data_IF_067852327444
#
_entry.id   IF_067852327444
#
_cell.length_a   1.000
_cell.length_b   1.000
_cell.length_c   1.000
_cell.angle_alpha   90.00
_cell.angle_beta   90.00
_cell.angle_gamma   90.00
#
_symmetry.space_group_name_H-M   'P 1'
#
loop_
_entity.id
_entity.type
_entity.pdbx_description
1 polymer ?
#
# COMPACT_ATOMS: atom_id res chain seq x y z
N UNK A 1 -15.16 -16.82 -8.10
CA UNK A 1 -14.61 -16.96 -7.14
C UNK A 1 -13.10 -16.45 -7.37
N UNK A 2 -11.93 -16.06 -6.82
CA UNK A 2 -10.50 -15.88 -7.42
C UNK A 2 -9.98 -16.97 -6.60
N UNK A 3 -8.82 -17.77 -7.27
CA UNK A 3 -8.40 -18.84 -7.62
C UNK A 3 -6.92 -18.25 -6.84
N UNK A 4 -5.84 -17.69 -5.61
CA UNK A 4 -5.17 -17.46 -5.04
C UNK A 4 -4.28 -18.78 -5.42
N UNK A 5 -3.16 -18.12 -5.91
CA UNK A 5 -1.58 -19.60 -6.67
C UNK A 5 -0.49 -18.13 -5.65
N UNK A 6 -0.12 -19.14 -4.64
CA UNK A 6 1.02 -19.22 -4.13
C UNK A 6 2.27 -18.79 -4.79
N UNK A 7 2.79 -17.73 -5.73
CA UNK A 7 4.17 -18.00 -6.29
C UNK A 7 5.23 -18.53 -5.14
N UNK A 8 6.34 -20.10 -5.58
CA UNK A 8 7.54 -20.33 -4.77
C UNK A 8 8.82 -19.57 -5.56
N UNK A 9 8.99 -18.99 -6.12
CA UNK A 9 9.83 -17.78 -6.87
C UNK A 9 9.74 -16.37 -6.29
N UNK A 10 10.73 -16.04 -5.88
CA UNK A 10 11.51 -14.85 -5.20
C UNK A 10 10.90 -13.04 -6.01
N UNK A 11 10.60 -13.51 -7.26
CA UNK A 11 9.82 -12.26 -8.16
C UNK A 11 8.35 -12.07 -7.81
N UNK A 12 8.28 -11.33 -7.46
CA UNK A 12 6.81 -10.77 -8.02
C UNK A 12 6.21 -10.18 -9.49
N UNK A 13 5.57 -10.42 -9.53
CA UNK A 13 4.78 -10.10 -11.06
C UNK A 13 3.69 -9.93 -11.07
N UNK A 14 3.14 -8.80 -11.49
CA UNK A 14 1.88 -7.88 -11.22
C UNK A 14 1.17 -8.03 -9.62
N UNK A 15 2.10 -7.69 -8.94
CA UNK A 15 1.68 -7.78 -7.38
C UNK A 15 0.49 -6.93 -6.99
N UNK A 16 -0.60 -8.05 -6.55
CA UNK A 16 -2.12 -7.74 -6.14
C UNK A 16 -2.02 -7.26 -4.91
N UNK A 17 -0.83 -7.11 -4.24
CA UNK A 17 -0.67 -6.70 -2.81
C UNK A 17 0.00 -4.86 -3.37
N UNK A 18 -0.55 -3.77 -2.31
CA UNK A 18 0.15 -2.95 -2.22
C UNK A 18 0.49 -2.57 -0.97
N UNK A 19 1.43 -1.63 -0.77
CA UNK A 19 1.82 -1.41 0.26
C UNK A 19 0.69 -1.14 1.61
N UNK A 20 1.70 -1.60 2.67
CA UNK A 20 0.92 -1.42 4.22
C UNK A 20 0.11 0.47 4.66
N UNK A 21 1.93 1.53 4.29
CA UNK A 21 1.21 2.61 4.49
C UNK A 21 0.77 3.17 3.99
N UNK A 22 0.05 2.76 2.55
CA UNK A 22 -0.99 3.13 1.72
C UNK A 22 -2.47 3.19 2.61
N UNK A 23 -2.47 1.75 2.92
CA UNK A 23 -3.43 1.32 3.40
C UNK A 23 -4.16 2.13 4.67
N UNK A 24 -3.36 2.62 5.58
CA UNK A 24 -3.20 3.58 6.44
C UNK A 24 -3.39 4.55 6.61
N UNK A 25 -2.71 4.89 5.52
CA UNK A 25 -3.36 6.48 4.96
C UNK A 25 -4.82 6.85 4.35
N UNK A 26 -4.78 5.79 4.09
CA UNK A 26 -6.48 5.62 3.63
C UNK A 26 -7.59 5.66 4.32
N UNK A 27 -6.85 4.98 5.16
CA UNK A 27 -7.75 4.83 6.63
C UNK A 27 -7.81 6.41 7.44
N UNK A 28 -6.66 7.14 7.56
CA UNK A 28 -6.72 8.71 8.11
C UNK A 28 -7.80 9.29 7.38
N UNK A 29 -7.49 9.55 6.17
CA UNK A 29 -7.52 10.10 5.29
C UNK A 29 -9.47 10.30 5.08
N UNK A 30 -10.04 9.38 5.47
CA UNK A 30 -11.33 8.95 6.03
C UNK A 30 -11.43 9.73 7.84
N UNK A 31 -10.72 10.63 8.39
CA UNK A 31 -11.00 11.42 9.42
C UNK A 31 -10.73 12.53 8.79
N UNK A 32 -12.09 13.64 9.71
CA UNK A 32 -11.68 15.06 9.42
C UNK A 32 -10.80 15.97 9.73
N UNK A 33 -9.97 16.81 8.96
CA UNK A 33 -9.14 17.20 9.22
C UNK A 33 -7.58 16.89 9.67
N UNK A 34 -8.05 15.06 9.44
CA UNK A 34 -6.34 14.87 9.44
C UNK A 34 -5.61 14.87 8.70
N UNK A 35 -4.12 14.96 8.30
CA UNK A 35 -3.53 15.12 7.15
C UNK A 35 -2.10 13.40 7.37
N UNK A 36 -2.08 12.38 6.44
CA UNK A 36 -1.71 11.43 7.00
C UNK A 36 -0.06 11.93 6.49
N UNK A 37 1.04 11.66 7.24
CA UNK A 37 2.36 11.37 7.55
C UNK A 37 3.35 10.15 7.06
N UNK A 38 3.85 10.32 6.10
CA UNK A 38 4.93 9.03 5.60
C UNK A 38 6.18 9.48 6.47
N UNK A 39 6.28 8.57 7.68
CA UNK A 39 7.86 8.31 7.57
C UNK A 39 8.53 7.70 6.89
N UNK A 40 9.45 8.28 5.94
CA UNK A 40 10.17 7.90 5.00
C UNK A 40 11.00 8.52 3.83
N UNK A 41 11.50 8.20 2.31
CA UNK A 41 11.50 8.73 1.30
C UNK A 41 10.15 9.06 0.76
N UNK A 42 10.97 10.70 0.30
CA UNK A 42 9.17 11.39 -0.54
C UNK A 42 8.42 10.72 -1.25
N UNK A 43 9.58 9.93 -2.17
CA UNK A 43 8.92 8.50 -3.66
C UNK A 43 7.99 7.89 -2.99
N UNK A 44 7.88 7.34 -1.50
CA UNK A 44 6.95 6.64 -0.63
C UNK A 44 5.28 7.11 -0.90
N UNK A 45 5.61 8.55 -0.50
CA UNK A 45 4.14 9.60 -0.87
C UNK A 45 3.63 9.93 -2.05
N UNK A 46 4.95 10.09 -2.89
CA UNK A 46 4.44 10.27 -4.50
C UNK A 46 3.09 9.57 -5.04
N UNK A 47 3.36 8.15 -4.68
CA UNK A 47 2.58 7.32 -4.85
C UNK A 47 1.35 6.36 -3.93
N UNK A 48 1.68 6.93 -3.06
CA UNK A 48 0.16 6.32 -2.18
C UNK A 48 -0.56 7.21 -2.07
#
# INVERSE_FOLDING_TARGET
MAVITTPKKSVAVNPLKQSQPLGAALAYLGLKGVMPLFHGSQGCTAFA
#
